data_IF_114001628346
#
_entry.id   IF_114001628346
#
_cell.length_a   1.000
_cell.length_b   1.000
_cell.length_c   1.000
_cell.angle_alpha   90.00
_cell.angle_beta   90.00
_cell.angle_gamma   90.00
#
_symmetry.space_group_name_H-M   'P 1'
#
loop_
_entity.id
_entity.type
_entity.pdbx_description
1 polymer ?
#
# COMPACT_ATOMS: atom_id res chain seq x y z
N UNK A 1 -13.60 -9.35 -20.39
CA UNK A 1 -14.01 -8.66 -20.42
C UNK A 1 -12.98 -7.31 -21.24
N UNK A 2 -13.92 -7.63 -23.04
CA UNK A 2 -13.38 -6.78 -23.59
C UNK A 2 -13.00 -5.22 -23.82
N UNK A 3 -11.54 -4.76 -23.08
CA UNK A 3 -11.09 -3.51 -22.90
C UNK A 3 -11.10 -2.45 -24.72
N UNK A 4 -11.08 -2.87 -25.98
CA UNK A 4 -11.19 -1.93 -26.66
C UNK A 4 -12.96 -1.75 -27.36
N UNK A 5 -13.10 -2.57 -27.16
CA UNK A 5 -14.71 -2.43 -27.34
C UNK A 5 -15.76 -1.33 -26.23
N UNK A 6 -14.95 -1.11 -24.53
CA UNK A 6 -15.13 -0.20 -23.95
C UNK A 6 -14.20 1.20 -24.02
N UNK A 7 -13.20 1.34 -25.31
CA UNK A 7 -12.49 2.38 -25.36
C UNK A 7 -13.39 3.40 -26.63
N UNK A 8 -13.96 2.89 -27.42
CA UNK A 8 -14.71 2.85 -28.65
C UNK A 8 -16.49 3.91 -28.00
N UNK A 9 -16.80 3.41 -27.30
CA UNK A 9 -18.18 4.34 -26.68
C UNK A 9 -17.92 5.34 -26.26
N UNK A 10 -16.99 6.00 -25.64
CA UNK A 10 -16.88 7.22 -25.04
C UNK A 10 -16.49 8.70 -26.05
N UNK A 11 -17.37 9.25 -26.85
CA UNK A 11 -16.63 10.46 -27.30
C UNK A 11 -16.52 11.75 -25.57
N UNK A 12 -15.20 11.80 -25.55
CA UNK A 12 -14.80 12.95 -24.25
C UNK A 12 -14.86 14.27 -25.02
N UNK A 13 -15.62 15.25 -24.38
CA UNK A 13 -15.54 16.93 -24.81
C UNK A 13 -14.59 17.36 -23.90
N UNK A 14 -13.39 17.68 -24.85
CA UNK A 14 -11.60 17.62 -25.16
C UNK A 14 -10.70 16.55 -24.16
N UNK A 15 -9.60 17.19 -24.00
CA UNK A 15 -8.74 16.82 -23.11
C UNK A 15 -8.95 15.97 -22.28
N UNK A 16 -8.39 14.96 -22.28
CA UNK A 16 -8.50 13.94 -20.70
C UNK A 16 -7.70 14.85 -19.51
N UNK A 17 -7.80 14.97 -18.44
CA UNK A 17 -7.19 15.76 -17.44
C UNK A 17 -7.11 14.34 -16.56
N UNK A 18 -5.60 14.40 -16.59
CA UNK A 18 -4.88 13.52 -15.28
C UNK A 18 -5.58 13.06 -14.31
N UNK A 19 -6.33 13.13 -13.99
CA UNK A 19 -8.01 13.17 -12.89
C UNK A 19 -8.34 12.43 -13.25
N UNK A 20 -9.20 12.32 -14.65
CA UNK A 20 -9.72 11.36 -15.13
C UNK A 20 -8.94 9.84 -15.62
N UNK A 21 -8.10 10.31 -15.82
CA UNK A 21 -7.08 8.74 -16.02
C UNK A 21 -7.20 7.70 -15.13
N UNK A 22 -7.56 7.86 -13.76
CA UNK A 22 -8.24 7.22 -12.47
C UNK A 22 -9.15 7.02 -12.32
N UNK A 23 -10.00 6.82 -13.46
CA UNK A 23 -11.52 6.95 -13.03
C UNK A 23 -11.63 5.33 -13.85
N UNK A 24 -12.73 4.48 -13.45
CA UNK A 24 -13.18 3.53 -13.42
C UNK A 24 -13.70 3.67 -15.02
N UNK A 25 -13.25 3.23 -16.34
CA UNK A 25 -14.52 3.64 -17.38
C UNK A 25 -15.00 2.43 -17.59
N UNK A 26 -16.19 2.97 -17.89
CA UNK A 26 -17.64 2.22 -18.19
C UNK A 26 -18.37 2.35 -16.68
N UNK A 27 -18.24 2.46 -15.39
CA UNK A 27 -18.67 2.57 -14.39
C UNK A 27 -19.49 3.73 -13.83
N UNK A 28 -21.02 3.35 -13.63
CA UNK A 28 -21.56 4.60 -13.45
C UNK A 28 -21.71 5.21 -11.99
N UNK A 29 -20.99 6.30 -11.88
CA UNK A 29 -20.74 7.02 -10.63
C UNK A 29 -22.17 7.27 -10.08
N UNK A 30 -23.01 7.29 -10.70
CA UNK A 30 -24.53 7.91 -9.94
C UNK A 30 -25.08 6.57 -9.26
N UNK A 31 -24.83 5.25 -10.15
CA UNK A 31 -25.52 4.12 -9.17
C UNK A 31 -25.36 3.96 -7.70
N UNK A 32 -25.71 3.10 -7.48
CA UNK A 32 -25.01 1.74 -6.21
C UNK A 32 -24.02 1.41 -5.99
N UNK A 33 -23.17 2.17 -4.83
CA UNK A 33 -22.35 1.90 -4.90
C UNK A 33 -21.22 1.85 -3.96
N UNK A 34 -20.51 1.80 -2.81
CA UNK A 34 -19.42 1.83 -1.98
C UNK A 34 -17.69 1.96 -2.59
N UNK A 35 -17.83 3.41 -2.22
CA UNK A 35 -16.47 3.81 -2.92
C UNK A 35 -15.44 4.11 -1.12
N UNK A 36 -14.22 3.71 -1.04
CA UNK A 36 -13.44 4.60 -0.39
C UNK A 36 -12.39 5.99 -1.45
N UNK A 37 -12.69 6.92 -0.56
CA UNK A 37 -12.21 8.50 -1.39
C UNK A 37 -11.04 8.63 -0.56
N UNK A 38 -9.99 9.03 -1.48
CA UNK A 38 -9.06 9.90 -0.84
C UNK A 38 -8.64 11.23 -1.50
N UNK A 39 -8.80 12.59 -0.44
CA UNK A 39 -8.42 13.82 -0.93
C UNK A 39 -7.25 13.85 -0.46
N UNK A 40 -6.31 14.94 -1.14
CA UNK A 40 -5.00 15.09 -0.79
C UNK A 40 -4.61 16.69 -0.64
N UNK A 41 -4.56 17.32 0.54
CA UNK A 41 -4.51 18.65 0.46
C UNK A 41 -2.76 18.97 -0.39
N UNK A 42 -3.13 20.27 -1.26
CA UNK A 42 -2.09 20.67 -2.04
C UNK A 42 -0.80 20.55 -1.62
N UNK A 43 0.18 20.18 -2.56
CA UNK A 43 1.70 19.71 -2.21
C UNK A 43 1.91 19.56 -0.69
N UNK A 44 0.73 18.32 -0.51
CA UNK A 44 0.90 17.79 0.88
C UNK A 44 1.52 18.03 2.06
N UNK A 45 0.55 19.47 2.36
CA UNK A 45 0.92 20.72 3.09
C UNK A 45 0.26 20.10 4.55
N UNK A 46 0.85 19.77 5.65
CA UNK A 46 0.01 19.17 6.86
C UNK A 46 -0.85 20.09 7.76
N UNK A 47 -1.77 20.65 6.91
CA UNK A 47 -2.91 21.30 7.21
C UNK A 47 -3.90 21.21 8.12
N UNK A 48 -4.39 19.78 7.80
CA UNK A 48 -5.32 19.49 8.54
C UNK A 48 -4.94 18.85 9.83
N UNK A 49 -4.07 18.29 10.67
CA UNK A 49 -3.51 18.66 12.49
C UNK A 49 -2.13 17.82 12.36
N UNK A 50 -2.11 17.52 13.12
CA UNK A 50 -0.77 17.20 13.67
C UNK A 50 -0.94 15.88 14.39
N UNK A 51 -0.06 14.93 14.15
CA UNK A 51 0.04 13.71 14.68
C UNK A 51 0.38 13.58 15.61
N UNK A 52 0.16 12.91 16.98
CA UNK A 52 0.60 12.76 18.51
C UNK A 52 0.70 11.23 18.33
N UNK A 53 1.34 10.61 19.32
CA UNK A 53 2.14 8.94 19.60
C UNK A 53 2.76 8.59 18.98
N UNK A 54 3.39 7.33 18.94
CA UNK A 54 4.38 6.82 17.94
C UNK A 54 3.74 5.74 17.73
N UNK A 55 2.64 5.27 17.81
CA UNK A 55 2.00 3.78 16.69
C UNK A 55 2.32 2.64 17.53
N UNK A 56 3.27 2.57 18.10
CA UNK A 56 4.31 1.25 19.02
C UNK A 56 3.48 0.96 20.86
N UNK A 57 3.97 2.34 21.27
CA UNK A 57 4.14 1.87 22.88
C UNK A 57 2.60 2.85 22.87
N UNK A 58 2.36 4.19 22.05
CA UNK A 58 1.39 4.81 22.40
C UNK A 58 0.50 5.13 21.21
N UNK A 59 -0.89 5.00 21.07
CA UNK A 59 -1.81 5.26 20.40
C UNK A 59 -1.15 6.18 19.54
N UNK A 60 -1.23 5.86 18.58
CA UNK A 60 -1.48 7.41 16.98
C UNK A 60 -2.45 7.90 17.04
N UNK A 61 -2.36 9.24 16.96
CA UNK A 61 -3.78 9.54 16.93
C UNK A 61 -3.79 10.87 16.25
N UNK A 62 -4.52 11.13 15.17
CA UNK A 62 -4.16 13.01 14.21
C UNK A 62 -5.51 13.95 15.03
N UNK A 63 -4.66 14.91 15.96
CA UNK A 63 -5.07 15.69 16.46
C UNK A 63 -5.98 17.38 15.41
N UNK A 64 -7.16 17.32 15.52
CA UNK A 64 -7.42 18.12 13.90
C UNK A 64 -7.02 19.30 14.32
N UNK A 65 -6.81 20.41 12.75
CA UNK A 65 -6.50 21.52 13.06
C UNK A 65 -8.16 22.45 13.06
N UNK A 66 -8.06 23.36 13.36
CA UNK A 66 -9.35 24.43 13.11
C UNK A 66 -10.16 24.18 11.60
N UNK A 67 -8.64 24.04 10.68
CA UNK A 67 -9.21 23.70 9.32
C UNK A 67 -9.52 22.42 9.36
N UNK A 68 -8.68 21.24 10.15
CA UNK A 68 -9.77 19.73 9.89
C UNK A 68 -10.43 19.40 10.96
N UNK A 69 -11.05 20.58 11.40
CA UNK A 69 -12.40 20.33 12.41
C UNK A 69 -13.90 20.26 11.31
N UNK A 70 -13.08 21.95 10.43
CA UNK A 70 -14.32 22.22 9.56
C UNK A 70 -14.60 21.49 8.59
N UNK A 71 -12.89 20.88 8.19
CA UNK A 71 -13.10 19.69 6.69
C UNK A 71 -13.90 18.27 7.57
N UNK A 72 -13.98 18.06 8.92
CA UNK A 72 -14.43 17.07 9.45
C UNK A 72 -16.28 17.40 9.12
N UNK A 73 -16.46 18.54 9.76
CA UNK A 73 -17.83 18.92 9.69
C UNK A 73 -18.52 19.30 8.60
N UNK A 74 -17.48 19.41 7.50
CA UNK A 74 -18.22 19.76 5.75
C UNK A 74 -18.14 17.82 5.49
N UNK A 75 -17.51 17.52 5.69
CA UNK A 75 -17.94 15.60 5.59
C UNK A 75 -19.08 15.21 5.97
N UNK A 76 -19.81 15.34 7.34
CA UNK A 76 -20.31 14.83 8.39
C UNK A 76 -22.01 15.49 7.82
N UNK A 77 -21.80 16.72 7.28
CA UNK A 77 -22.82 17.31 6.96
C UNK A 77 -22.99 16.76 5.28
N UNK A 78 -22.43 16.19 4.83
CA UNK A 78 -22.62 15.71 3.15
C UNK A 78 -24.19 15.41 3.12
N UNK A 79 -24.31 13.75 3.86
CA UNK A 79 -25.76 13.69 4.03
C UNK A 79 -27.00 14.87 3.78
N UNK A 80 -26.37 15.70 4.05
CA UNK A 80 -27.65 16.70 4.77
C UNK A 80 -27.94 17.40 2.93
N UNK A 81 -26.89 17.48 2.23
CA UNK A 81 -27.34 17.53 0.40
C UNK A 81 -27.29 16.74 -0.42
N UNK A 82 -27.22 15.42 0.04
CA UNK A 82 -27.35 14.20 -0.59
C UNK A 82 -27.45 13.32 0.21
N UNK A 83 -29.03 12.86 0.87
CA UNK A 83 -29.57 11.90 1.28
C UNK A 83 -28.98 10.64 0.83
N UNK A 84 -29.17 10.79 -0.62
CA UNK A 84 -28.45 8.77 -1.16
C UNK A 84 -27.47 8.42 -0.58
N UNK A 85 -26.43 9.42 -0.04
CA UNK A 85 -25.31 8.83 0.13
C UNK A 85 -24.76 8.86 2.02
N UNK A 86 -24.60 7.90 2.23
CA UNK A 86 -24.24 7.81 3.44
C UNK A 86 -22.39 7.32 3.70
N UNK A 87 -21.91 8.23 4.73
CA UNK A 87 -20.49 8.30 5.05
C UNK A 87 -20.23 7.16 6.35
N UNK A 88 -19.74 6.24 5.97
CA UNK A 88 -19.75 4.87 7.32
C UNK A 88 -18.19 5.41 7.66
N UNK A 89 -17.20 5.36 7.22
CA UNK A 89 -15.60 5.69 8.24
C UNK A 89 -15.27 6.34 7.70
N UNK A 90 -14.28 7.16 8.40
CA UNK A 90 -13.36 8.28 7.82
C UNK A 90 -12.03 8.59 8.59
N UNK A 91 -10.82 8.77 7.90
CA UNK A 91 -9.38 9.36 9.06
C UNK A 91 -9.19 10.60 8.17
N UNK A 92 -9.02 11.20 9.06
CA UNK A 92 -8.19 12.71 8.96
C UNK A 92 -7.35 12.63 9.46
N UNK A 93 -6.23 12.99 8.24
CA UNK A 93 -4.77 13.12 8.51
C UNK A 93 -3.67 13.86 8.18
N UNK A 94 -3.01 14.29 8.39
CA UNK A 94 -2.38 15.65 8.65
C UNK A 94 -2.41 16.39 7.07
N UNK A 95 -1.74 15.83 5.83
CA UNK A 95 -1.93 16.17 4.75
C UNK A 95 -3.00 15.42 3.78
N UNK A 96 -3.87 14.66 4.11
CA UNK A 96 -5.16 14.20 3.55
C UNK A 96 -6.70 13.57 4.29
N UNK A 97 -7.18 13.48 3.40
CA UNK A 97 -8.65 12.67 3.70
C UNK A 97 -8.93 11.43 3.45
N UNK A 98 -9.17 10.32 4.02
CA UNK A 98 -9.92 9.09 3.84
C UNK A 98 -11.07 9.08 4.40
N UNK A 99 -12.27 8.29 3.44
CA UNK A 99 -13.37 8.18 3.72
C UNK A 99 -13.71 7.28 2.96
N UNK A 100 -14.51 6.66 3.46
CA UNK A 100 -15.74 5.63 2.84
C UNK A 100 -17.22 5.96 2.50
N UNK A 101 -17.12 6.08 0.89
CA UNK A 101 -18.94 6.99 0.88
C UNK A 101 -19.96 5.68 0.57
N UNK A 102 -21.07 5.38 1.13
CA UNK A 102 -21.90 4.52 0.16
C UNK A 102 -23.06 5.20 -0.44
N UNK A 103 -23.32 4.84 -1.77
CA UNK A 103 -24.04 5.52 -2.34
C UNK A 103 -25.47 4.41 -2.60
N UNK A 104 -26.21 5.04 -1.33
CA UNK A 104 -27.45 3.89 -1.07
C UNK A 104 -28.68 3.61 -2.28
N UNK A 105 -28.38 4.84 -2.96
CA UNK A 105 -29.57 4.91 -4.25
C UNK A 105 -29.15 6.09 -5.39
N UNK A 106 -29.78 5.80 -6.34
CA UNK A 106 -29.28 6.99 -7.45
C UNK A 106 -29.24 7.64 -6.82
N UNK A 107 -27.77 8.79 -7.51
CA UNK A 107 -27.81 10.08 -7.35
C UNK A 107 -28.00 11.17 -8.38
N UNK A 108 -28.75 12.27 -8.05
CA UNK A 108 -29.26 12.88 -9.42
C UNK A 108 -27.78 13.68 -10.16
N UNK A 109 -26.98 13.60 -9.51
CA UNK A 109 -25.32 14.44 -10.45
C UNK A 109 -24.44 13.02 -9.98
N UNK A 110 -22.96 13.34 -10.64
CA UNK A 110 -21.98 12.43 -11.05
C UNK A 110 -21.08 12.15 -9.48
N UNK A 111 -21.02 11.34 -9.00
CA UNK A 111 -20.07 11.27 -7.70
C UNK A 111 -19.05 12.47 -8.15
N UNK A 112 -18.53 12.30 -8.89
CA UNK A 112 -17.58 13.87 -8.90
C UNK A 112 -17.39 15.08 -8.78
N UNK A 113 -19.26 15.14 -8.99
CA UNK A 113 -19.65 16.50 -8.79
C UNK A 113 -20.24 16.67 -7.65
N UNK A 114 -20.45 15.67 -6.48
CA UNK A 114 -20.83 15.48 -5.09
C UNK A 114 -19.27 16.17 -4.46
N UNK A 115 -18.03 15.24 -4.93
CA UNK A 115 -16.96 15.52 -3.89
C UNK A 115 -16.30 16.83 -4.35
N UNK A 116 -16.67 17.46 -5.53
CA UNK A 116 -16.19 18.74 -6.08
C UNK A 116 -16.82 20.07 -5.08
N UNK A 117 -17.90 19.40 -4.32
CA UNK A 117 -19.17 20.37 -3.92
C UNK A 117 -18.16 20.68 -2.43
N UNK A 118 -18.58 19.42 -1.86
CA UNK A 118 -17.20 19.05 -0.69
C UNK A 118 -16.07 19.92 -1.07
N UNK A 119 -15.19 19.89 -1.63
CA UNK A 119 -14.21 20.59 -1.91
C UNK A 119 -14.10 21.81 -1.93
N UNK A 120 -15.24 22.56 -2.72
CA UNK A 120 -15.90 23.93 -2.79
C UNK A 120 -15.94 24.54 -1.14
N UNK A 121 -16.45 23.58 -0.45
CA UNK A 121 -17.22 24.14 1.28
C UNK A 121 -15.98 23.83 1.48
N UNK A 122 -15.00 23.34 1.54
CA UNK A 122 -13.50 23.29 2.54
C UNK A 122 -12.39 24.29 2.06
N UNK A 123 -12.58 25.18 0.59
CA UNK A 123 -11.93 25.63 0.49
C UNK A 123 -12.47 26.99 0.90
N UNK A 124 -13.84 27.61 1.24
CA UNK A 124 -14.60 28.35 1.82
C UNK A 124 -14.31 28.57 2.69
N UNK A 125 -14.15 27.73 3.82
CA UNK A 125 -13.56 27.29 5.28
C UNK A 125 -12.00 27.76 5.18
N UNK A 126 -11.42 27.30 4.44
CA UNK A 126 -10.20 27.35 4.27
C UNK A 126 -9.72 29.16 4.26
N UNK A 127 -10.25 29.78 3.67
CA UNK A 127 -10.22 30.90 2.97
C UNK A 127 -10.39 31.95 4.12
N UNK A 128 -11.44 31.84 4.62
CA UNK A 128 -12.03 32.27 6.06
C UNK A 128 -11.29 32.42 7.27
N UNK A 129 -10.51 31.19 7.79
CA UNK A 129 -9.65 30.94 8.52
C UNK A 129 -8.25 31.73 8.02
N UNK A 130 -7.54 31.53 6.76
CA UNK A 130 -6.16 32.58 6.75
C UNK A 130 -6.25 33.58 6.40
N UNK A 131 -7.92 34.22 6.33
CA UNK A 131 -8.03 35.70 5.68
C UNK A 131 -7.00 36.63 4.99
N UNK A 132 -7.10 35.05 3.97
CA UNK A 132 -6.26 35.91 2.49
C UNK A 132 -6.94 35.20 1.23
N UNK A 133 -6.37 35.51 0.37
CA UNK A 133 -5.91 34.62 -0.83
C UNK A 133 -5.02 33.26 -0.86
N UNK A 134 -5.82 32.12 -0.94
CA UNK A 134 -4.89 31.09 -0.96
C UNK A 134 -5.31 30.08 -2.40
N UNK A 135 -4.28 29.86 -2.57
CA UNK A 135 -3.99 28.32 -3.84
C UNK A 135 -5.16 27.54 -2.68
N UNK A 136 -6.17 26.94 -3.55
CA UNK A 136 -7.09 26.04 -3.34
C UNK A 136 -6.40 24.92 -2.05
N UNK A 137 -7.59 24.40 -1.12
CA UNK A 137 -6.96 23.54 -0.36
C UNK A 137 -6.16 22.07 -0.44
N UNK A 138 -6.93 21.36 -1.68
CA UNK A 138 -6.97 20.56 -2.08
C UNK A 138 -6.44 20.26 -3.99
N UNK A 139 -5.83 19.23 -3.59
CA UNK A 139 -4.66 18.68 -4.98
C UNK A 139 -6.10 18.66 -6.15
N UNK A 140 -5.76 18.63 -7.27
CA UNK A 140 -6.65 18.48 -8.57
C UNK A 140 -7.19 16.77 -8.50
N UNK A 141 -8.63 16.27 -8.51
CA UNK A 141 -8.88 15.63 -8.75
C UNK A 141 -9.38 15.23 -7.20
N UNK A 142 -9.33 13.77 -7.10
CA UNK A 142 -9.36 12.24 -6.21
C UNK A 142 -9.01 11.62 -6.58
N UNK A 143 -8.37 10.41 -5.48
CA UNK A 143 -8.60 8.91 -6.08
C UNK A 143 -9.58 8.33 -5.71
N UNK A 144 -10.78 7.66 -6.05
CA UNK A 144 -11.73 6.42 -5.84
C UNK A 144 -10.94 5.10 -5.78
N UNK A 145 -11.70 4.30 -4.80
CA UNK A 145 -11.70 2.74 -5.05
C UNK A 145 -13.11 2.24 -4.80
N UNK A 146 -13.47 1.49 -5.82
CA UNK A 146 -14.84 1.09 -6.04
C UNK A 146 -14.48 -0.60 -4.90
N UNK A 147 -15.62 -1.00 -4.14
CA UNK A 147 -15.35 -1.76 -3.14
C UNK A 147 -16.33 -2.77 -3.46
N UNK A 148 -16.20 -3.01 -4.53
CA UNK A 148 -17.20 -4.47 -5.54
C UNK A 148 -16.67 -5.96 -5.07
N UNK A 149 -15.68 -6.12 -4.12
CA UNK A 149 -15.15 -7.48 -4.21
C UNK A 149 -15.58 -8.11 -2.30
N UNK A 150 -15.50 -9.26 -2.17
CA UNK A 150 -15.68 -9.41 -0.72
C UNK A 150 -14.92 -9.51 0.11
N UNK A 151 -14.92 -9.37 1.61
CA UNK A 151 -14.27 -8.74 2.99
C UNK A 151 -13.72 -7.36 2.22
N UNK A 152 -13.32 -6.62 1.30
CA UNK A 152 -12.69 -5.92 0.76
C UNK A 152 -13.12 -4.00 1.37
N UNK A 153 -14.22 -4.37 1.75
CA UNK A 153 -14.90 -3.10 2.76
C UNK A 153 -14.39 -3.34 3.91
N UNK A 154 -14.19 -4.16 4.95
CA UNK A 154 -13.85 -4.64 6.28
C UNK A 154 -12.30 -4.23 6.43
N UNK A 155 -11.87 -4.86 5.00
CA UNK A 155 -10.06 -4.80 4.83
C UNK A 155 -9.97 -2.81 4.68
N UNK A 156 -10.61 -1.83 3.93
CA UNK A 156 -10.65 -0.35 3.58
C UNK A 156 -10.68 0.09 5.12
N UNK A 157 -11.87 -0.52 6.04
CA UNK A 157 -12.14 0.17 6.86
C UNK A 157 -10.87 0.18 8.11
N UNK A 158 -10.79 -1.72 8.10
CA UNK A 158 -9.14 -1.18 8.58
C UNK A 158 -7.80 -0.72 8.72
N UNK A 159 -7.68 -0.32 7.35
CA UNK A 159 -6.66 0.44 6.66
C UNK A 159 -6.73 2.01 6.34
N UNK A 160 -8.35 2.81 6.99
CA UNK A 160 -8.26 3.66 6.71
C UNK A 160 -8.17 4.04 8.44
N UNK A 161 -8.40 3.19 9.25
CA UNK A 161 -8.39 3.40 11.04
C UNK A 161 -7.05 3.14 11.22
N UNK A 162 -5.80 2.48 10.85
CA UNK A 162 -4.60 2.11 10.52
C UNK A 162 -4.00 3.08 10.04
N UNK A 163 -4.33 4.55 9.21
CA UNK A 163 -3.26 5.24 9.22
C UNK A 163 -2.54 5.77 9.74
N UNK A 164 -3.53 6.44 10.93
CA UNK A 164 -2.30 7.16 11.78
C UNK A 164 -1.20 6.37 12.32
N UNK A 165 -1.56 5.27 12.94
CA UNK A 165 -0.08 4.34 13.11
C UNK A 165 0.69 4.39 12.63
N UNK A 166 0.08 3.73 11.02
CA UNK A 166 0.86 3.40 9.39
C UNK A 166 2.09 4.73 9.31
N UNK A 167 1.46 6.05 9.75
CA UNK A 167 2.20 7.32 9.40
C UNK A 167 3.22 7.45 10.76
N UNK A 168 2.72 7.37 11.83
CA UNK A 168 3.84 7.36 12.70
C UNK A 168 4.94 6.41 12.73
N UNK A 169 4.62 5.15 12.50
CA UNK A 169 5.84 4.00 12.51
C UNK A 169 6.75 4.04 11.33
N UNK A 170 6.04 5.05 10.25
CA UNK A 170 6.93 5.27 8.75
C UNK A 170 8.05 6.56 9.67
N UNK A 171 7.39 7.26 10.63
CA UNK A 171 8.33 8.36 10.87
C UNK A 171 9.24 8.26 11.63
N UNK A 172 9.17 7.18 12.87
CA UNK A 172 10.08 7.02 13.70
C UNK A 172 11.18 5.64 12.96
N UNK A 173 10.59 4.85 11.75
CA UNK A 173 11.20 4.14 11.00
C UNK A 173 11.88 4.03 9.80
N UNK A 174 12.10 5.19 9.81
CA UNK A 174 11.94 6.07 8.02
C UNK A 174 12.88 5.08 6.84
N UNK A 175 13.95 4.23 7.30
CA UNK A 175 14.99 3.89 6.67
C UNK A 175 14.09 1.98 6.96
N UNK A 176 13.08 1.69 7.14
CA UNK A 176 12.47 0.73 6.52
C UNK A 176 11.52 0.63 5.80
N UNK A 177 11.05 1.92 5.30
CA UNK A 177 10.06 2.20 4.30
C UNK A 177 10.34 3.13 3.55
N UNK A 178 11.86 3.67 3.11
CA UNK A 178 12.30 3.57 2.14
C UNK A 178 12.85 2.99 1.03
N UNK A 179 12.89 2.98 -0.41
CA UNK A 179 13.80 2.26 -1.11
C UNK A 179 15.16 2.66 -0.90
N UNK A 180 15.80 1.45 -0.61
CA UNK A 180 17.47 1.31 -0.29
C UNK A 180 18.08 0.79 -1.97
N UNK A 181 18.76 1.64 -2.56
CA UNK A 181 19.64 1.11 -3.67
C UNK A 181 21.37 0.97 -3.68
N UNK A 182 21.62 0.21 -4.44
CA UNK A 182 23.13 -0.17 -4.50
C UNK A 182 23.51 -0.94 -3.48
N UNK A 183 22.71 -1.92 -2.69
CA UNK A 183 23.00 -2.83 -2.10
C UNK A 183 23.95 -4.08 -2.55
N UNK A 184 25.16 -4.07 -2.28
CA UNK A 184 25.89 -5.14 -2.53
C UNK A 184 26.09 -6.31 -1.75
N UNK A 185 26.08 -7.33 -2.17
CA UNK A 185 25.95 -8.58 -1.74
C UNK A 185 26.75 -9.19 -2.64
N UNK A 186 28.50 -9.94 -2.44
CA UNK A 186 29.32 -10.59 -3.79
C UNK A 186 29.26 -9.69 -4.93
N UNK A 187 28.83 -10.35 -6.02
CA UNK A 187 28.96 -9.43 -6.90
C UNK A 187 27.78 -9.13 -7.18
N UNK A 188 26.51 -9.59 -6.53
CA UNK A 188 25.49 -8.65 -7.07
C UNK A 188 24.97 -7.03 -6.39
N UNK A 189 24.18 -6.32 -6.72
CA UNK A 189 23.84 -5.48 -6.80
C UNK A 189 22.39 -5.23 -6.53
N UNK A 190 21.49 -4.73 -5.43
CA UNK A 190 19.88 -5.05 -5.37
C UNK A 190 19.60 -3.67 -4.86
N UNK A 191 18.27 -3.35 -5.46
CA UNK A 191 17.46 -2.51 -4.58
C UNK A 191 17.20 -3.49 -3.77
N UNK A 192 16.94 -2.52 -2.38
CA UNK A 192 16.05 -3.21 -0.99
C UNK A 192 15.23 -2.34 -0.56
N UNK A 193 14.02 -2.97 0.31
CA UNK A 193 13.07 -2.59 0.90
C UNK A 193 12.90 -2.88 1.91
N UNK A 194 12.65 -2.91 3.24
CA UNK A 194 12.82 -3.42 4.18
C UNK A 194 14.29 -3.32 5.30
N UNK A 195 14.15 -3.97 6.26
CA UNK A 195 15.22 -4.59 7.47
C UNK A 195 16.79 -4.91 6.59
N UNK A 196 17.51 -3.96 5.81
CA UNK A 196 18.71 -4.62 5.65
C UNK A 196 19.80 -4.90 6.68
N UNK A 197 19.62 -5.06 8.07
CA UNK A 197 20.64 -5.53 8.40
C UNK A 197 20.17 -6.73 9.01
N UNK A 198 19.48 -7.56 8.00
CA UNK A 198 18.97 -9.16 8.35
C UNK A 198 20.18 -10.33 6.84
N UNK A 199 20.73 -9.04 6.31
CA UNK A 199 21.67 -9.59 5.30
C UNK A 199 23.06 -9.48 6.48
N UNK A 200 23.26 -9.49 7.81
CA UNK A 200 24.52 -9.47 8.68
C UNK A 200 23.87 -10.35 9.67
N UNK A 201 22.61 -11.46 9.59
CA UNK A 201 22.23 -12.48 10.13
C UNK A 201 23.26 -13.19 10.48
N UNK A 202 23.75 -14.26 11.67
CA UNK A 202 24.69 -15.64 11.88
C UNK A 202 23.85 -16.56 10.74
N UNK A 203 22.76 -16.35 10.56
CA UNK A 203 22.16 -17.52 10.20
C UNK A 203 21.43 -17.29 9.03
N UNK A 204 21.53 -17.09 7.63
CA UNK A 204 21.01 -17.27 6.53
C UNK A 204 20.94 -18.71 6.06
N UNK A 205 19.54 -18.96 5.74
CA UNK A 205 19.45 -20.15 5.08
C UNK A 205 18.29 -20.06 3.95
N UNK A 206 18.78 -20.59 2.26
CA UNK A 206 18.26 -20.67 1.35
C UNK A 206 16.88 -21.88 1.39
N UNK A 207 15.79 -21.08 0.93
CA UNK A 207 14.58 -21.98 0.31
C UNK A 207 15.13 -22.57 -0.44
N UNK A 208 15.17 -23.62 -1.42
CA UNK A 208 14.77 -24.02 -2.70
C UNK A 208 14.53 -25.28 -2.45
N UNK A 209 13.31 -25.19 -3.03
CA UNK A 209 12.23 -27.06 -2.79
C UNK A 209 12.09 -27.29 -4.52
N UNK A 210 12.56 -28.37 -5.05
CA UNK A 210 12.24 -28.88 -6.08
C UNK A 210 10.69 -28.47 -6.68
N UNK A 211 10.48 -28.14 -7.93
CA UNK A 211 8.90 -28.75 -8.49
C UNK A 211 7.97 -29.61 -8.36
N UNK A 212 8.91 -30.84 -8.32
CA UNK A 212 8.08 -32.40 -8.23
C UNK A 212 7.74 -32.36 -6.79
N UNK A 213 7.43 -31.76 -5.27
CA UNK A 213 7.61 -32.01 -3.96
C UNK A 213 5.76 -32.21 -4.38
N UNK A 214 5.83 -33.42 -3.72
CA UNK A 214 4.09 -33.74 -3.65
C UNK A 214 3.73 -33.12 -2.02
N UNK A 215 2.24 -32.70 -1.79
CA UNK A 215 1.79 -32.22 -0.84
C UNK A 215 2.46 -32.48 0.69
N UNK A 216 2.83 -33.79 0.89
CA UNK A 216 3.37 -34.75 2.06
C UNK A 216 4.75 -33.76 1.68
N UNK A 217 5.75 -34.04 0.81
CA UNK A 217 7.18 -33.61 1.13
C UNK A 217 6.99 -32.36 1.50
N UNK A 218 6.05 -31.24 0.63
CA UNK A 218 5.95 -29.39 1.05
C UNK A 218 5.88 -29.18 2.67
N UNK A 219 5.10 -30.34 2.95
CA UNK A 219 4.27 -30.13 4.34
C UNK A 219 5.69 -30.37 5.46
N UNK A 220 6.56 -31.90 5.37
CA UNK A 220 7.22 -31.94 5.94
C UNK A 220 8.77 -30.88 5.83
N UNK A 221 8.67 -30.31 4.42
CA UNK A 221 10.09 -29.12 3.78
C UNK A 221 9.74 -27.90 5.45
N UNK A 222 8.11 -27.62 4.92
CA UNK A 222 7.69 -26.47 5.95
C UNK A 222 7.48 -26.68 7.34
N UNK A 223 8.17 -28.17 7.94
CA UNK A 223 8.38 -28.23 9.14
C UNK A 223 9.18 -28.25 9.33
N UNK A 224 10.14 -28.80 8.61
CA UNK A 224 11.91 -28.73 9.14
C UNK A 224 12.47 -27.00 8.54
N UNK A 225 12.22 -26.36 8.06
CA UNK A 225 12.45 -24.84 7.62
C UNK A 225 11.78 -23.97 9.04
N UNK A 226 10.70 -24.06 9.67
CA UNK A 226 9.92 -23.46 10.71
C UNK A 226 10.62 -23.97 11.99
N UNK A 227 11.35 -25.44 12.33
CA UNK A 227 12.31 -25.53 13.43
C UNK A 227 13.71 -24.57 13.09
N UNK A 228 14.09 -24.51 11.67
CA UNK A 228 15.43 -24.22 11.77
C UNK A 228 15.21 -22.31 11.94
N UNK A 229 14.36 -21.78 11.74
CA UNK A 229 13.53 -20.76 12.05
C UNK A 229 13.40 -20.24 13.24
N UNK A 230 13.05 -20.89 13.93
CA UNK A 230 12.82 -21.18 15.24
C UNK A 230 14.18 -20.80 16.27
N UNK A 231 14.78 -21.54 15.86
CA UNK A 231 16.41 -21.60 16.12
C UNK A 231 17.18 -20.75 15.74
N UNK A 232 16.59 -19.53 15.23
CA UNK A 232 17.15 -17.97 14.38
C UNK A 232 17.49 -17.83 13.28
N UNK A 233 17.81 -19.12 12.55
CA UNK A 233 17.67 -18.48 11.12
C UNK A 233 17.00 -17.48 10.53
N UNK A 234 17.42 -17.18 9.64
CA UNK A 234 16.90 -16.07 8.77
C UNK A 234 16.41 -16.78 7.20
N UNK A 235 15.48 -16.56 6.67
CA UNK A 235 15.00 -17.87 5.64
C UNK A 235 15.14 -16.84 4.32
N UNK A 236 15.74 -17.16 3.10
CA UNK A 236 16.50 -16.80 2.01
C UNK A 236 15.41 -17.14 0.89
N UNK A 237 14.85 -16.63 0.19
CA UNK A 237 13.95 -17.44 -1.31
C UNK A 237 13.34 -16.18 -1.90
N UNK A 238 13.74 -16.49 -3.40
CA UNK A 238 12.58 -15.64 -4.53
C UNK A 238 11.57 -16.44 -4.33
N UNK A 239 10.94 -17.89 -3.56
CA UNK A 239 9.35 -18.46 -3.78
C UNK A 239 9.18 -18.15 -5.17
N UNK A 240 9.40 -19.25 -5.88
CA UNK A 240 9.32 -19.37 -6.88
C UNK A 240 8.65 -20.63 -6.94
N UNK A 241 9.14 -22.13 -6.35
CA UNK A 241 8.55 -23.35 -7.00
C UNK A 241 7.35 -23.05 -5.74
N UNK A 242 6.40 -24.19 -5.60
CA UNK A 242 5.40 -24.36 -4.86
C UNK A 242 5.77 -24.83 -3.41
N UNK A 243 6.71 -25.56 -3.60
CA UNK A 243 7.58 -25.77 -1.85
C UNK A 243 8.43 -24.37 -1.07
N UNK A 244 8.69 -23.58 -1.79
CA UNK A 244 9.46 -22.13 -1.85
C UNK A 244 8.30 -21.52 -1.19
N UNK A 245 7.21 -21.09 -1.77
CA UNK A 245 5.99 -20.54 -1.58
C UNK A 245 5.63 -20.89 -0.34
N UNK A 246 5.30 -21.93 0.14
CA UNK A 246 4.71 -22.47 1.07
C UNK A 246 5.48 -22.29 2.51
N UNK A 247 7.07 -22.46 2.69
CA UNK A 247 7.75 -22.38 3.56
C UNK A 247 7.79 -20.96 3.61
N UNK A 248 8.39 -19.82 2.92
CA UNK A 248 8.26 -18.68 3.01
C UNK A 248 6.97 -17.98 3.58
N UNK A 249 5.73 -18.91 2.97
CA UNK A 249 4.27 -18.12 3.72
C UNK A 249 4.30 -18.59 5.32
N UNK A 250 4.28 -20.09 5.58
CA UNK A 250 4.51 -20.49 6.96
C UNK A 250 5.44 -19.33 7.73
N UNK A 251 6.45 -19.20 7.45
CA UNK A 251 7.91 -18.30 7.84
C UNK A 251 7.32 -17.24 8.28
N UNK A 252 6.93 -16.29 7.17
CA UNK A 252 5.97 -15.00 7.70
C UNK A 252 4.84 -14.91 8.08
N UNK A 253 3.80 -16.16 8.14
CA UNK A 253 2.71 -15.90 9.36
C UNK A 253 3.09 -16.62 10.34
N UNK A 254 3.61 -17.17 10.94
CA UNK A 254 4.39 -17.19 12.09
C UNK A 254 5.52 -16.45 12.77
N UNK A 255 5.86 -15.28 12.05
CA UNK A 255 6.47 -13.85 12.46
C UNK A 255 8.12 -14.01 12.83
N UNK A 256 8.49 -15.47 11.60
CA UNK A 256 9.66 -15.35 11.61
C UNK A 256 10.68 -14.48 10.39
N UNK A 257 11.60 -13.99 11.02
CA UNK A 257 12.83 -13.16 9.44
C UNK A 257 12.46 -13.84 8.62
N UNK A 258 12.43 -12.62 7.63
CA UNK A 258 12.56 -13.46 6.26
C UNK A 258 13.74 -12.66 5.27
N UNK A 259 14.12 -13.00 4.06
CA UNK A 259 14.37 -12.26 2.77
C UNK A 259 14.07 -12.71 1.69
N UNK A 260 13.24 -11.87 1.20
CA UNK A 260 12.54 -12.04 -0.23
C UNK A 260 13.23 -11.73 -1.34
N UNK A 261 13.88 -12.18 -2.48
CA UNK A 261 14.18 -11.82 -3.49
C UNK A 261 13.00 -11.60 -4.06
N UNK A 262 13.11 -10.81 -5.72
CA UNK A 262 11.74 -10.48 -6.36
C UNK A 262 12.44 -9.88 -7.58
N UNK A 263 11.74 -10.74 -8.65
CA UNK A 263 11.89 -10.00 -10.29
C UNK A 263 12.12 -8.77 -10.28
N UNK A 264 10.59 -8.23 -10.10
CA UNK A 264 10.28 -6.58 -10.51
C UNK A 264 10.64 -5.48 -9.56
N UNK A 265 11.49 -4.44 -9.98
CA UNK A 265 12.43 -3.76 -9.32
C UNK A 265 11.06 -3.02 -8.07
N UNK A 266 11.67 -1.99 -7.45
CA UNK A 266 11.03 -0.56 -6.57
C UNK A 266 10.91 0.27 -7.43
N UNK A 267 9.70 0.71 -7.66
CA UNK A 267 9.08 2.31 -8.19
C UNK A 267 9.68 3.15 -7.08
N UNK A 268 10.16 4.50 -7.19
CA UNK A 268 10.95 5.58 -6.61
C UNK A 268 9.91 5.40 -5.61
N UNK A 269 8.41 5.50 -5.30
CA UNK A 269 8.10 5.47 -3.90
C UNK A 269 7.59 4.76 -3.30
N UNK A 270 7.73 3.17 -4.10
CA UNK A 270 7.65 1.77 -3.52
C UNK A 270 7.30 1.64 -1.78
N UNK A 271 6.22 1.31 -0.93
CA UNK A 271 5.89 1.23 0.08
C UNK A 271 5.50 -0.54 0.27
N UNK A 272 6.03 -0.77 1.34
CA UNK A 272 5.29 -2.32 1.74
C UNK A 272 4.05 -1.91 2.30
N UNK A 273 2.59 -2.98 1.99
CA UNK A 273 1.41 -2.67 1.62
C UNK A 273 0.80 -4.12 2.74
N UNK A 274 -0.32 -3.83 3.51
CA UNK A 274 -0.97 -4.82 4.01
C UNK A 274 0.24 -5.75 5.37
N UNK A 275 0.12 -7.15 5.27
CA UNK A 275 0.89 -7.76 6.58
C UNK A 275 2.42 -7.50 6.15
N UNK A 276 2.79 -6.84 4.96
CA UNK A 276 4.47 -6.67 4.67
C UNK A 276 4.73 -5.44 5.33
N UNK A 277 3.45 -4.47 5.31
CA UNK A 277 3.95 -3.52 6.46
C UNK A 277 4.21 -3.34 7.71
N UNK A 278 3.51 -4.56 8.25
CA UNK A 278 3.96 -5.00 10.12
C UNK A 278 4.66 -5.60 10.07
N UNK A 279 5.33 -6.30 9.18
CA UNK A 279 6.28 -7.36 9.21
C UNK A 279 7.71 -6.53 8.72
N UNK A 280 8.11 -5.38 7.74
CA UNK A 280 8.83 -4.01 7.92
C UNK A 280 9.01 -3.52 9.28
N UNK A 281 7.72 -2.88 9.76
CA UNK A 281 8.03 -2.67 11.25
C UNK A 281 8.22 -2.87 12.15
N UNK A 282 8.40 -4.19 12.00
CA UNK A 282 9.11 -5.11 13.03
C UNK A 282 10.19 -5.77 13.08
N UNK A 283 10.66 -5.31 11.78
CA UNK A 283 12.22 -5.63 11.55
C UNK A 283 12.48 -6.91 10.70
N UNK A 284 11.39 -7.72 10.58
CA UNK A 284 11.48 -9.03 10.45
C UNK A 284 11.62 -8.97 8.73
N UNK A 285 11.53 -8.34 7.61
CA UNK A 285 11.32 -8.65 6.16
C UNK A 285 12.02 -7.77 5.74
N UNK A 286 12.84 -8.54 4.75
CA UNK A 286 13.60 -7.84 3.83
C UNK A 286 12.94 -7.80 2.35
N UNK A 287 12.86 -7.13 1.32
CA UNK A 287 12.85 -7.23 0.22
C UNK A 287 13.76 -6.89 -0.78
N UNK A 288 14.42 -7.82 -1.74
CA UNK A 288 15.61 -7.47 -2.54
C UNK A 288 15.35 -7.60 -4.05
N UNK A 289 15.46 -6.73 -4.63
CA UNK A 289 15.19 -6.71 -6.18
C UNK A 289 16.50 -6.30 -7.19
N UNK A 290 16.94 -7.14 -7.83
CA UNK A 290 18.61 -6.91 -8.68
C UNK A 290 18.35 -6.43 -10.05
N UNK A 291 16.69 -6.52 -10.18
CA UNK A 291 16.37 -5.92 -11.78
C UNK A 291 15.74 -3.90 -11.26
N UNK A 292 15.21 -3.26 -12.76
CA UNK A 292 14.55 -2.39 -12.57
C UNK A 292 13.09 -2.52 -12.59
N UNK A 293 12.66 -1.59 -11.93
CA UNK A 293 10.84 -1.71 -12.18
C UNK A 293 10.61 -1.69 -13.40
N UNK A 294 9.47 -2.17 -13.66
CA UNK A 294 8.46 -2.11 -14.94
C UNK A 294 7.15 -2.34 -14.28
N UNK A 295 5.92 -1.64 -15.12
CA UNK A 295 4.71 -1.53 -14.97
C UNK A 295 3.64 -2.66 -15.58
N UNK A 296 4.58 -3.51 -16.40
CA UNK A 296 3.93 -4.81 -17.06
C UNK A 296 3.70 -6.03 -16.45
N UNK A 297 2.19 -6.80 -16.77
CA UNK A 297 2.52 -7.76 -16.10
C UNK A 297 3.18 -8.87 -16.96
N UNK A 298 4.45 -9.32 -16.22
CA UNK A 298 6.08 -10.47 -17.25
C UNK A 298 5.27 -11.63 -16.23
N UNK A 299 5.95 -12.50 -16.81
CA UNK A 299 6.02 -13.77 -16.63
C UNK A 299 7.34 -14.35 -16.34
N UNK A 300 7.62 -14.09 -14.95
CA UNK A 300 8.83 -14.68 -14.72
C UNK A 300 9.86 -15.85 -15.82
N UNK A 301 10.93 -15.57 -16.38
CA UNK A 301 11.39 -16.57 -17.08
C UNK A 301 12.61 -17.21 -16.64
N UNK A 302 12.58 -18.92 -16.96
CA UNK A 302 13.19 -19.92 -16.42
C UNK A 302 14.74 -19.26 -15.73
N UNK A 303 15.65 -18.38 -16.69
CA UNK A 303 16.79 -17.71 -16.64
C UNK A 303 16.62 -17.15 -15.39
N UNK A 304 15.74 -15.81 -15.07
CA UNK A 304 15.54 -15.05 -14.02
C UNK A 304 15.47 -16.06 -12.73
N UNK A 305 14.53 -17.11 -12.89
CA UNK A 305 14.41 -18.34 -11.67
C UNK A 305 15.78 -18.51 -11.37
N UNK A 306 16.79 -19.04 -12.15
CA UNK A 306 17.74 -19.84 -11.91
C UNK A 306 19.08 -18.06 -11.39
N UNK A 307 19.14 -17.39 -11.94
CA UNK A 307 19.45 -16.36 -11.40
C UNK A 307 19.35 -15.72 -10.18
N UNK A 308 17.63 -15.23 -9.55
CA UNK A 308 17.18 -15.65 -8.36
C UNK A 308 17.84 -16.67 -7.67
N UNK A 309 18.15 -17.54 -7.86
CA UNK A 309 18.30 -18.63 -7.01
C UNK A 309 19.69 -18.66 -6.62
N UNK A 310 20.56 -18.68 -7.63
CA UNK A 310 21.80 -18.59 -7.24
C UNK A 310 22.32 -17.01 -6.76
N UNK A 311 21.39 -15.98 -6.73
CA UNK A 311 21.85 -14.82 -6.04
C UNK A 311 21.58 -15.12 -4.54
N UNK A 312 20.37 -15.90 -4.33
CA UNK A 312 20.06 -16.07 -2.77
C UNK A 312 21.00 -17.33 -2.40
N UNK A 313 21.44 -18.09 -3.27
CA UNK A 313 22.68 -19.22 -2.58
C UNK A 313 23.76 -18.17 -1.82
N UNK A 314 24.07 -17.26 -2.72
CA UNK A 314 25.45 -15.91 -2.72
C UNK A 314 25.15 -15.21 -1.12
N UNK A 315 23.66 -14.83 -1.00
CA UNK A 315 23.55 -14.04 0.21
C UNK A 315 23.73 -15.10 1.46
N UNK A 316 23.53 -16.28 1.35
CA UNK A 316 23.49 -17.14 2.79
C UNK A 316 25.17 -17.25 2.83
N UNK A 317 25.86 -17.84 1.74
CA UNK A 317 27.30 -17.91 1.75
C UNK A 317 27.96 -17.01 2.77
N UNK A 318 27.82 -15.65 2.47
CA UNK A 318 28.19 -14.13 2.80
C UNK A 318 28.28 -14.79 5.12
N UNK A 319 27.12 -15.24 5.41
CA UNK A 319 26.81 -16.10 6.67
C UNK A 319 27.18 -16.19 7.43
N UNK A 320 28.27 -17.11 6.40
CA UNK A 320 29.69 -18.07 6.95
C UNK A 320 31.12 -17.80 6.97
N UNK A 321 31.72 -16.93 7.01
CA UNK A 321 32.48 -16.21 7.22
C UNK A 321 32.58 -15.05 8.51
#
# INVERSE_FOLDING_TARGET
>A
MDWDRYKSKKQWAGDLKPSMKRRRVGHDYQSRCIYMITLVVKERRPLLGSLTGNGERTPAIVEPSPLGQAVIQSLINLPKFYPQIAIWTFQLMPDHLHFIAFVKERIPVHLGKVINGFKVGCNRAYKELVKGDTPGLWEDGYNDLILDRDGQLQRMKAYILDNPRRLAIKRNHADLFQVQRNIKVGEYTFAALGNVFLLDAPCLLQVQCSRKLTPLQINATVQRFLSLAQDGAVLVSPSISPGEKAVMKAAFEHGFPVVVLQENGFAPLAKPGGRRFDACAQGRLLMLAPWEHHNDRRVIKRNQCLDLNEMARVICLKSGQ
#
